data_IF_212435914391
#
_entry.id   IF_212435914391
#
_cell.length_a   1.000
_cell.length_b   1.000
_cell.length_c   1.000
_cell.angle_alpha   90.00
_cell.angle_beta   90.00
_cell.angle_gamma   90.00
#
_symmetry.space_group_name_H-M   'P 1'
#
loop_
_entity.id
_entity.type
_entity.pdbx_description
1 polymer ?
#
# COMPACT_ATOMS: atom_id res chain seq x y z
N UNK A 1 54.96 9.19 -38.16
CA UNK A 1 54.92 8.36 -36.79
C UNK A 1 54.20 9.09 -35.63
N UNK A 2 53.10 8.92 -35.13
CA UNK A 2 52.36 9.51 -33.76
C UNK A 2 52.95 9.27 -32.41
N UNK A 3 52.55 9.60 -31.67
CA UNK A 3 52.17 9.08 -30.15
C UNK A 3 50.67 10.12 -30.13
N UNK A 4 50.24 9.05 -29.80
CA UNK A 4 48.22 9.27 -29.10
C UNK A 4 48.31 9.44 -27.96
N UNK A 5 47.68 11.16 -27.87
CA UNK A 5 47.50 11.35 -26.19
C UNK A 5 45.93 10.43 -25.58
N UNK A 6 46.34 9.56 -24.32
CA UNK A 6 45.45 9.12 -23.63
C UNK A 6 44.49 10.23 -22.74
N UNK A 7 43.61 10.58 -23.50
CA UNK A 7 42.71 11.00 -22.82
C UNK A 7 41.75 10.74 -21.58
N UNK A 8 42.05 10.33 -20.48
CA UNK A 8 41.82 9.48 -18.78
C UNK A 8 40.43 9.81 -18.59
N UNK A 9 39.19 9.55 -19.02
CA UNK A 9 37.87 9.64 -18.92
C UNK A 9 37.39 9.15 -17.34
N UNK A 10 37.30 10.05 -16.56
CA UNK A 10 37.25 9.88 -15.36
C UNK A 10 35.50 9.63 -15.06
N UNK A 11 34.97 8.14 -15.08
CA UNK A 11 33.52 7.65 -14.75
C UNK A 11 33.26 8.62 -13.05
N UNK A 12 32.02 9.53 -13.36
CA UNK A 12 31.51 9.69 -12.17
C UNK A 12 30.08 9.15 -11.91
N UNK A 13 30.31 7.82 -11.06
CA UNK A 13 29.11 6.63 -10.91
C UNK A 13 28.49 7.97 -9.65
N UNK A 14 27.60 9.09 -10.25
CA UNK A 14 26.10 9.22 -9.31
C UNK A 14 25.80 7.75 -8.56
N UNK A 15 26.04 7.72 -7.33
CA UNK A 15 24.93 7.03 -6.35
C UNK A 15 23.93 8.21 -6.00
N UNK A 16 22.88 7.50 -7.26
CA UNK A 16 21.63 7.85 -6.97
C UNK A 16 21.17 7.04 -5.65
N UNK A 17 21.53 7.54 -4.23
CA UNK A 17 20.23 7.35 -3.24
C UNK A 17 19.28 8.04 -3.06
N UNK A 18 18.45 7.06 -4.06
CA UNK A 18 16.95 6.47 -4.14
C UNK A 18 16.56 6.09 -2.48
N UNK A 19 15.85 7.44 -1.69
CA UNK A 19 15.37 7.30 -0.92
C UNK A 19 13.79 6.79 -1.70
N UNK A 20 13.81 5.37 -1.50
CA UNK A 20 12.39 4.91 -1.86
C UNK A 20 11.42 5.40 -0.68
N UNK A 21 10.71 6.15 -0.76
CA UNK A 21 9.55 6.56 0.00
C UNK A 21 8.69 5.20 0.25
N UNK A 22 8.79 5.01 1.41
CA UNK A 22 8.00 3.77 1.77
C UNK A 22 6.52 3.73 1.15
N UNK A 23 6.38 2.54 0.38
CA UNK A 23 4.39 3.32 -0.02
C UNK A 23 3.94 2.41 1.03
N UNK A 24 2.74 3.15 1.83
CA UNK A 24 2.11 2.34 2.61
C UNK A 24 1.01 1.05 1.93
N UNK A 25 1.16 0.15 2.91
CA UNK A 25 0.27 -0.79 2.32
C UNK A 25 -1.28 -0.71 2.16
N UNK A 26 -1.92 -0.42 0.57
CA UNK A 26 -3.42 -0.10 0.36
C UNK A 26 -4.09 -1.26 0.39
N UNK A 27 -5.32 -0.83 1.04
CA UNK A 27 -6.37 -1.49 1.09
C UNK A 27 -7.76 -0.43 0.76
N UNK A 28 -8.61 -1.33 0.23
CA UNK A 28 -9.78 -0.65 -0.15
C UNK A 28 -11.11 -1.46 0.48
N UNK A 29 -11.60 -0.50 1.04
CA UNK A 29 -13.03 -1.26 1.41
C UNK A 29 -14.34 -0.72 0.19
N UNK A 30 -15.44 -1.49 -0.28
CA UNK A 30 -15.87 -1.76 -1.20
C UNK A 30 -17.82 -2.32 -0.93
N UNK A 31 -18.32 -1.38 -1.49
CA UNK A 31 -20.07 -2.16 -1.04
C UNK A 31 -20.86 -1.37 0.04
N UNK A 32 -22.07 -1.62 0.05
CA UNK A 32 -22.90 -1.03 1.49
C UNK A 32 -22.47 -1.59 2.71
N UNK A 33 -23.01 -1.04 3.78
CA UNK A 33 -22.85 -1.26 4.83
C UNK A 33 -23.02 -2.78 5.50
N UNK A 34 -23.82 -3.72 4.49
CA UNK A 34 -24.37 -5.27 4.89
C UNK A 34 -23.38 -6.07 4.24
N UNK A 35 -23.18 -5.76 3.40
CA UNK A 35 -21.95 -6.86 1.74
C UNK A 35 -20.87 -5.68 1.40
N UNK A 36 -20.06 -5.41 2.31
CA UNK A 36 -18.86 -4.91 2.18
C UNK A 36 -18.01 -5.96 1.63
N UNK A 37 -16.93 -5.42 0.98
CA UNK A 37 -15.66 -6.33 0.75
C UNK A 37 -14.28 -5.70 0.85
N UNK A 38 -13.16 -6.19 1.22
CA UNK A 38 -12.01 -5.66 1.63
C UNK A 38 -10.87 -6.62 -0.33
N UNK A 39 -10.79 -4.93 -0.57
CA UNK A 39 -9.69 -5.20 -1.89
C UNK A 39 -8.52 -4.86 -1.42
N UNK A 40 -7.46 -5.74 -2.22
CA UNK A 40 -6.02 -4.99 -2.48
C UNK A 40 -5.60 -5.35 -3.50
N UNK A 41 -4.62 -4.16 -4.32
CA UNK A 41 -4.55 -4.03 -5.22
C UNK A 41 -5.77 -4.22 -6.48
N UNK A 42 -7.03 -4.09 -6.22
CA UNK A 42 -8.13 -4.37 -6.98
C UNK A 42 -8.71 -5.80 -6.76
N UNK A 43 -8.23 -6.45 -6.23
CA UNK A 43 -8.45 -8.19 -5.75
C UNK A 43 -9.34 -7.80 -4.77
N UNK A 44 -10.27 -8.85 -4.81
CA UNK A 44 -11.43 -8.94 -3.46
C UNK A 44 -10.61 -9.83 -2.91
N UNK A 45 -10.18 -10.46 -1.61
CA UNK A 45 -9.69 -10.80 -0.69
C UNK A 45 -10.80 -11.39 0.63
N UNK A 46 -10.49 -12.09 1.24
CA UNK A 46 -10.74 -13.14 2.50
C UNK A 46 -10.13 -12.33 3.74
N UNK A 47 -10.37 -12.57 4.95
CA UNK A 47 -10.00 -11.89 6.22
C UNK A 47 -8.52 -12.58 6.31
N UNK A 48 -8.62 -14.12 6.36
CA UNK A 48 -7.57 -14.52 6.07
C UNK A 48 -6.33 -14.40 4.68
N UNK A 49 -6.48 -14.27 3.58
CA UNK A 49 -5.68 -13.60 2.73
C UNK A 49 -5.49 -12.28 2.71
N UNK A 50 -5.95 -11.48 3.17
CA UNK A 50 -5.75 -10.38 3.60
C UNK A 50 -4.85 -10.16 4.78
N UNK A 51 -4.83 -10.87 5.91
CA UNK A 51 -3.68 -10.94 7.06
C UNK A 51 -2.65 -11.74 6.51
N UNK A 52 -2.46 -12.98 5.65
CA UNK A 52 -1.33 -13.23 4.84
C UNK A 52 -0.35 -12.23 4.51
N UNK A 53 -1.44 -11.51 3.61
CA UNK A 53 -0.40 -10.32 3.04
C UNK A 53 -0.24 -9.44 3.55
N UNK A 54 -0.73 -8.63 4.36
CA UNK A 54 -0.55 -7.91 5.35
C UNK A 54 0.77 -8.13 5.74
N UNK A 55 1.05 -9.14 6.56
CA UNK A 55 2.24 -9.72 7.53
C UNK A 55 3.58 -10.25 6.57
N UNK A 56 3.49 -10.32 5.37
CA UNK A 56 3.95 -9.94 4.29
C UNK A 56 5.20 -8.67 4.11
N UNK A 57 3.99 -7.51 4.49
CA UNK A 57 4.41 -6.49 4.20
C UNK A 57 4.91 -5.21 5.72
N UNK A 58 4.38 -5.97 6.60
CA UNK A 58 4.76 -5.57 7.89
C UNK A 58 5.87 -5.51 8.67
N UNK A 59 6.76 -6.43 7.71
CA UNK A 59 8.61 -6.64 7.69
C UNK A 59 8.89 -5.89 6.71
N UNK A 60 8.53 -5.01 6.00
CA UNK A 60 8.71 -3.86 4.82
C UNK A 60 8.66 -2.63 5.26
N UNK A 61 7.52 -2.36 6.75
CA UNK A 61 7.03 -1.04 6.42
C UNK A 61 5.94 -1.14 7.50
N UNK A 62 5.57 -0.21 9.15
CA UNK A 62 4.35 -0.96 9.46
C UNK A 62 3.41 0.18 9.30
N UNK A 63 3.17 0.04 7.68
CA UNK A 63 2.24 1.59 7.55
C UNK A 63 1.32 1.11 6.89
N UNK A 64 0.02 1.24 6.98
CA UNK A 64 -0.87 0.68 5.74
C UNK A 64 -1.83 1.64 5.62
N UNK A 65 -2.65 2.17 4.63
CA UNK A 65 -3.92 2.80 4.31
C UNK A 65 -5.16 2.31 3.87
N UNK A 66 -6.25 2.48 4.41
CA UNK A 66 -7.38 2.36 4.03
C UNK A 66 -8.20 3.08 3.50
N UNK A 67 -8.70 3.01 2.00
CA UNK A 67 -9.56 3.57 1.39
C UNK A 67 -11.17 3.07 1.38
N UNK A 68 -11.80 4.21 1.31
CA UNK A 68 -13.01 3.63 2.25
C UNK A 68 -13.97 4.69 1.46
N UNK A 69 -14.99 4.76 0.98
CA UNK A 69 -16.44 5.44 0.87
C UNK A 69 -16.76 5.98 2.13
N UNK A 70 -16.29 7.05 2.54
CA UNK A 70 -17.15 7.66 3.69
C UNK A 70 -18.36 8.25 4.09
N UNK A 71 -19.25 7.69 2.68
CA UNK A 71 -20.46 8.45 2.93
C UNK A 71 -21.38 7.21 3.45
N UNK A 72 -20.55 5.93 3.13
CA UNK A 72 -21.50 4.80 3.26
C UNK A 72 -20.29 3.63 4.28
N UNK A 73 -19.65 3.94 4.63
CA UNK A 73 -18.79 2.82 5.48
C UNK A 73 -19.16 1.70 6.27
N UNK A 74 -19.29 0.68 6.23
CA UNK A 74 -19.60 0.02 7.28
C UNK A 74 -18.66 -0.04 8.26
N UNK A 75 -18.97 0.75 9.36
CA UNK A 75 -18.13 0.53 10.77
C UNK A 75 -17.35 -0.82 11.07
N UNK A 76 -18.24 -2.03 10.53
CA UNK A 76 -17.92 -3.47 11.07
C UNK A 76 -16.65 -3.87 10.05
N UNK A 77 -16.72 -3.03 8.41
CA UNK A 77 -15.85 -3.79 7.82
C UNK A 77 -14.67 -3.06 7.97
N UNK A 78 -14.66 -1.90 8.30
CA UNK A 78 -13.29 -0.84 8.87
C UNK A 78 -12.79 -1.59 9.56
N UNK A 79 -13.46 -1.78 11.34
CA UNK A 79 -13.32 -2.12 12.35
C UNK A 79 -12.52 -3.30 11.72
N UNK A 80 -12.89 -4.04 11.20
CA UNK A 80 -12.24 -5.75 11.07
C UNK A 80 -11.26 -5.62 10.09
N UNK A 81 -10.80 -4.77 8.84
CA UNK A 81 -9.96 -4.17 8.06
C UNK A 81 -8.65 -3.83 8.73
N UNK A 82 -9.27 -3.02 9.66
CA UNK A 82 -8.23 -1.94 11.00
C UNK A 82 -7.40 -3.31 11.57
N UNK A 83 -8.41 -4.08 12.93
CA UNK A 83 -8.00 -5.36 13.48
C UNK A 83 -7.10 -5.99 12.78
N UNK A 84 -7.66 -6.70 11.66
CA UNK A 84 -6.56 -7.68 10.76
C UNK A 84 -5.39 -7.46 10.25
N UNK A 85 -5.50 -6.07 9.84
CA UNK A 85 -3.89 -5.06 9.27
C UNK A 85 -3.14 -5.22 11.30
N UNK A 86 -4.09 -4.47 11.86
CA UNK A 86 -3.37 -4.34 13.11
C UNK A 86 -2.29 -6.06 13.67
N UNK A 87 -3.12 -7.12 13.67
CA UNK A 87 -2.82 -8.67 14.01
C UNK A 87 -1.48 -8.89 12.59
N UNK A 88 -1.40 -8.62 11.81
CA UNK A 88 -0.70 -8.34 10.99
C UNK A 88 0.70 -7.79 11.10
N UNK A 89 0.72 -6.63 12.04
CA UNK A 89 1.79 -6.32 12.28
C UNK A 89 1.51 -4.70 11.82
N UNK A 90 1.12 -4.37 11.44
CA UNK A 90 0.84 -3.05 10.69
C UNK A 90 0.05 -1.82 11.85
N UNK A 91 1.33 -1.02 12.17
CA UNK A 91 0.71 0.17 13.40
C UNK A 91 0.62 1.15 12.74
N UNK A 92 0.57 1.85 11.80
CA UNK A 92 0.15 3.32 11.54
C UNK A 92 -0.57 3.35 10.61
N UNK A 93 -1.84 2.85 11.10
CA UNK A 93 -3.10 2.93 10.39
C UNK A 93 -3.76 4.32 9.52
N UNK A 94 -3.61 4.70 8.69
CA UNK A 94 -4.32 5.91 8.09
C UNK A 94 -5.59 5.43 7.50
N UNK A 95 -6.89 5.96 7.31
CA UNK A 95 -8.07 6.11 6.66
C UNK A 95 -8.16 7.50 5.60
N UNK A 96 -8.66 6.93 4.60
CA UNK A 96 -8.33 8.05 3.25
C UNK A 96 -10.11 7.81 2.80
N UNK A 97 -10.80 8.79 2.73
CA UNK A 97 -11.69 9.07 1.73
C UNK A 97 -11.49 8.59 0.08
N UNK A 98 -12.25 8.04 -0.30
CA UNK A 98 -12.73 7.00 -1.50
C UNK A 98 -13.90 7.99 -2.23
N UNK A 99 -13.80 8.21 -3.55
CA UNK A 99 -14.85 8.84 -4.03
C UNK A 99 -16.14 7.65 -3.71
N UNK A 100 -17.54 8.32 -3.69
CA UNK A 100 -18.84 7.59 -3.19
C UNK A 100 -18.44 6.54 -4.47
N UNK A 101 -18.68 5.37 -4.51
CA UNK A 101 -18.87 4.23 -5.06
C UNK A 101 -20.36 4.63 -6.33
N UNK A 102 -19.91 5.24 -7.98
CA UNK A 102 -21.14 5.55 -8.26
C UNK A 102 -22.34 4.44 -8.62
N UNK A 103 -23.49 4.23 -7.96
CA UNK A 103 -24.39 3.41 -8.30
C UNK A 103 -24.94 3.88 -9.72
N UNK A 104 -24.17 2.60 -10.41
CA UNK A 104 -25.09 2.67 -11.95
C UNK A 104 -25.55 1.69 -12.50
#
# INVERSE_FOLDING_TARGET
>A
MRPVAHVLLSIATMVSSSCARVTPFTVSIRGPATSCSIAVAGRTMTNDALMAVARSKAGKGRHARIKADMSAPSYRCLGAAIYTLQMAGLTNIETVAAPPATHR
#
